data_IF_734189858562
#
_entry.id   IF_734189858562
#
_cell.length_a   1.000
_cell.length_b   1.000
_cell.length_c   1.000
_cell.angle_alpha   90.00
_cell.angle_beta   90.00
_cell.angle_gamma   90.00
#
_symmetry.space_group_name_H-M   'P 1'
#
loop_
_entity.id
_entity.type
_entity.pdbx_description
1 polymer ?
#
# COMPACT_ATOMS: atom_id res chain seq x y z
N UNK A 1 34.49 41.68 23.26
CA UNK A 1 32.92 42.74 22.78
C UNK A 1 33.77 42.73 21.58
N UNK A 2 33.45 41.96 20.21
CA UNK A 2 33.90 42.31 18.84
C UNK A 2 32.82 42.13 17.70
N UNK A 3 32.04 44.01 17.55
CA UNK A 3 31.04 44.37 16.59
C UNK A 3 30.91 43.00 15.55
N UNK A 4 29.42 43.23 15.69
CA UNK A 4 28.77 42.96 14.27
C UNK A 4 28.88 43.07 12.79
N UNK A 5 29.05 42.22 11.63
CA UNK A 5 29.02 42.06 10.56
C UNK A 5 27.62 42.10 9.85
N UNK A 6 26.81 42.90 9.33
CA UNK A 6 25.77 42.47 8.71
C UNK A 6 26.17 41.91 6.84
N UNK A 7 26.15 40.83 6.79
CA UNK A 7 25.79 40.94 5.26
C UNK A 7 24.53 39.99 4.39
N UNK A 8 23.17 41.01 4.40
CA UNK A 8 22.20 40.75 3.72
C UNK A 8 22.68 39.39 2.55
N UNK A 9 22.23 38.35 1.88
CA UNK A 9 22.48 37.49 0.91
C UNK A 9 21.34 36.84 0.78
N UNK A 10 20.16 37.29 0.20
CA UNK A 10 19.66 37.06 -1.41
C UNK A 10 19.99 35.86 -1.63
N UNK A 11 19.03 35.03 -1.69
CA UNK A 11 19.12 33.11 -2.50
C UNK A 11 17.40 33.04 -2.70
N UNK A 12 16.69 33.71 -3.99
CA UNK A 12 15.36 33.28 -3.98
C UNK A 12 15.50 31.90 -4.03
N UNK A 13 15.17 31.20 -3.45
CA UNK A 13 14.80 29.56 -3.84
C UNK A 13 13.07 29.48 -3.88
N UNK A 14 13.10 29.49 -5.27
CA UNK A 14 11.69 29.58 -6.35
C UNK A 14 10.69 28.03 -6.06
N UNK A 15 9.68 28.35 -5.85
CA UNK A 15 8.49 27.47 -5.81
C UNK A 15 8.89 26.05 -6.46
N UNK A 16 8.38 25.07 -5.52
CA UNK A 16 8.40 23.66 -5.86
C UNK A 16 7.28 23.55 -5.70
N UNK A 17 5.46 24.06 -5.96
CA UNK A 17 4.78 24.20 -5.74
C UNK A 17 4.27 22.34 -6.30
N UNK A 18 4.73 21.55 -5.12
CA UNK A 18 4.02 20.21 -5.59
C UNK A 18 2.44 20.33 -5.57
N UNK A 19 1.68 20.27 -6.14
CA UNK A 19 0.55 20.33 -6.68
C UNK A 19 0.32 18.99 -7.34
N UNK A 20 0.64 17.83 -6.36
CA UNK A 20 -0.08 16.97 -6.07
C UNK A 20 -1.37 16.43 -6.16
N UNK A 21 -2.04 15.91 -7.17
CA UNK A 21 -3.38 15.42 -7.13
C UNK A 21 -3.93 15.00 -5.73
N UNK A 22 -4.81 16.49 -5.41
CA UNK A 22 -5.69 15.90 -4.73
C UNK A 22 -6.76 14.89 -5.79
N UNK A 23 -6.98 13.93 -5.46
CA UNK A 23 -7.95 13.00 -6.28
C UNK A 23 -8.90 12.84 -4.82
N UNK A 24 -10.07 13.76 -4.90
CA UNK A 24 -11.18 13.87 -4.10
C UNK A 24 -11.41 12.53 -3.98
N UNK A 25 -11.15 11.67 -3.34
CA UNK A 25 -12.36 10.15 -3.48
C UNK A 25 -13.07 10.58 -2.10
N UNK A 26 -14.38 10.96 -2.56
CA UNK A 26 -15.45 10.46 -1.23
C UNK A 26 -15.68 9.30 -1.82
N UNK A 27 -15.17 8.80 -0.84
CA UNK A 27 -14.69 7.53 -0.10
C UNK A 27 -16.18 7.04 0.33
N UNK A 28 -17.35 6.30 -0.16
CA UNK A 28 -18.50 5.91 0.16
C UNK A 28 -18.29 4.58 0.32
N UNK A 29 -17.51 4.08 1.54
CA UNK A 29 -17.08 2.84 1.67
C UNK A 29 -18.21 2.13 2.59
N UNK A 30 -18.65 1.21 0.98
CA UNK A 30 -19.08 0.06 1.72
C UNK A 30 -18.24 -0.92 1.61
N UNK A 31 -18.07 -1.03 2.93
CA UNK A 31 -17.29 -2.51 3.30
C UNK A 31 -18.26 -3.23 2.92
N UNK A 32 -18.55 -3.96 2.54
CA UNK A 32 -18.98 -5.17 1.99
C UNK A 32 -18.36 -5.98 3.07
N UNK A 33 -19.25 -6.63 3.91
CA UNK A 33 -18.56 -8.00 4.80
C UNK A 33 -17.85 -8.81 3.60
N UNK A 34 -17.11 -8.88 2.89
CA UNK A 34 -17.00 -10.02 2.22
C UNK A 34 -16.48 -11.45 3.14
N UNK A 35 -16.80 -12.26 3.19
CA UNK A 35 -17.05 -13.72 3.74
C UNK A 35 -15.86 -14.40 2.72
N UNK A 36 -14.77 -14.43 3.17
CA UNK A 36 -13.61 -14.60 2.52
C UNK A 36 -13.40 -16.00 1.82
N UNK A 37 -14.34 -16.62 0.74
CA UNK A 37 -14.04 -18.04 0.49
C UNK A 37 -12.47 -18.74 0.70
N UNK A 38 -12.03 -19.68 0.53
CA UNK A 38 -10.78 -20.38 0.74
C UNK A 38 -10.35 -20.11 -0.74
N UNK A 39 -10.76 -19.88 -1.85
CA UNK A 39 -10.55 -19.45 -3.22
C UNK A 39 -10.12 -18.46 -3.35
N UNK A 40 -10.68 -16.99 -3.12
CA UNK A 40 -10.28 -15.41 -2.20
C UNK A 40 -9.18 -15.65 -1.90
N UNK A 41 -9.02 -16.27 -0.83
CA UNK A 41 -7.91 -16.33 0.21
C UNK A 41 -6.59 -17.39 -0.36
N UNK A 42 -6.55 -17.96 -1.50
CA UNK A 42 -5.66 -18.59 -2.20
C UNK A 42 -5.09 -17.56 -3.12
N UNK A 43 -6.19 -17.04 -3.76
CA UNK A 43 -5.71 -15.85 -4.88
C UNK A 43 -4.94 -14.69 -4.58
N UNK A 44 -5.24 -13.95 -2.87
CA UNK A 44 -4.71 -13.24 -2.12
C UNK A 44 -3.53 -13.36 -1.64
N UNK A 45 -3.57 -14.77 -1.24
CA UNK A 45 -1.81 -15.31 -0.95
C UNK A 45 -0.74 -15.05 -1.93
N UNK A 46 -1.48 -15.76 -2.91
CA UNK A 46 -0.44 -15.91 -4.49
C UNK A 46 -0.06 -14.46 -4.93
N UNK A 47 -1.19 -13.17 -5.16
CA UNK A 47 -0.92 -11.95 -5.66
C UNK A 47 0.20 -11.53 -3.93
N UNK A 48 0.23 -11.86 -2.82
CA UNK A 48 1.06 -11.35 -1.86
C UNK A 48 2.35 -12.03 -2.40
N UNK A 49 2.37 -13.15 -2.73
CA UNK A 49 3.53 -13.86 -2.73
C UNK A 49 4.40 -13.44 -4.16
N UNK A 50 3.96 -13.10 -5.19
CA UNK A 50 4.61 -12.63 -6.32
C UNK A 50 4.81 -11.05 -5.45
N UNK A 51 4.05 -9.98 -5.80
CA UNK A 51 4.63 -9.05 -5.69
C UNK A 51 5.21 -8.53 -4.69
N UNK A 52 6.00 -9.11 -3.17
CA UNK A 52 6.76 -9.17 -2.67
C UNK A 52 7.48 -9.92 -2.55
N UNK A 53 7.84 -10.35 -3.71
CA UNK A 53 9.12 -11.20 -4.39
C UNK A 53 9.19 -12.65 -2.97
N UNK A 54 7.87 -13.15 -2.63
CA UNK A 54 8.54 -14.24 -1.42
C UNK A 54 7.78 -15.58 -1.92
N UNK A 55 7.63 -16.35 -1.27
CA UNK A 55 7.22 -17.70 -1.56
C UNK A 55 5.30 -17.91 -0.55
N UNK A 56 4.54 -18.91 -1.66
CA UNK A 56 3.41 -18.45 -1.28
C UNK A 56 3.34 -19.37 0.80
N UNK A 57 4.01 -20.10 1.13
CA UNK A 57 4.66 -20.64 1.97
C UNK A 57 4.55 -19.93 3.35
N UNK A 58 4.84 -18.42 3.16
CA UNK A 58 5.77 -17.64 3.73
C UNK A 58 4.45 -16.49 3.91
N UNK A 59 3.31 -16.51 3.51
CA UNK A 59 2.11 -16.25 3.51
C UNK A 59 0.93 -16.60 4.30
N UNK A 60 0.95 -16.55 5.50
CA UNK A 60 -0.34 -17.34 6.52
C UNK A 60 -1.41 -16.34 6.28
N UNK A 61 -2.83 -16.54 6.17
CA UNK A 61 -3.68 -15.53 6.53
C UNK A 61 -4.37 -16.54 7.84
N UNK A 62 -4.76 -15.58 8.99
CA UNK A 62 -4.96 -15.51 10.04
C UNK A 62 -6.81 -14.75 10.26
N UNK A 63 -7.61 -16.33 9.90
CA UNK A 63 -8.80 -15.56 9.93
C UNK A 63 -9.33 -14.86 11.15
N UNK A 64 -8.89 -15.10 12.38
CA UNK A 64 -9.41 -14.37 13.73
C UNK A 64 -9.28 -12.94 13.89
N UNK A 65 -8.20 -12.59 12.88
CA UNK A 65 -7.81 -11.19 12.71
C UNK A 65 -7.61 -10.53 11.74
N UNK A 66 -8.00 -11.45 10.57
CA UNK A 66 -8.73 -11.01 9.20
C UNK A 66 -7.20 -10.36 8.39
N UNK A 67 -6.24 -10.92 8.70
CA UNK A 67 -4.76 -9.89 8.36
C UNK A 67 -4.15 -11.33 7.97
N UNK A 68 -2.94 -10.84 6.78
CA UNK A 68 -2.15 -11.86 6.35
C UNK A 68 -0.87 -11.43 7.44
N UNK A 69 -0.28 -12.20 7.67
CA UNK A 69 1.50 -12.33 8.38
C UNK A 69 2.31 -13.04 7.26
N UNK A 70 2.72 -11.83 6.27
CA UNK A 70 4.09 -12.17 5.53
C UNK A 70 5.59 -12.25 6.34
N UNK A 71 5.96 -13.32 5.93
CA UNK A 71 7.57 -14.02 6.88
C UNK A 71 7.59 -14.15 7.64
N UNK A 72 6.48 -13.89 9.07
CA UNK A 72 6.59 -14.66 10.26
C UNK A 72 6.80 -12.98 11.20
N UNK A 73 6.44 -11.60 10.80
CA UNK A 73 6.94 -10.65 11.04
C UNK A 73 5.96 -9.25 10.26
N UNK A 74 5.61 -9.49 9.44
CA UNK A 74 5.00 -8.21 8.65
C UNK A 74 3.60 -8.67 8.27
N UNK A 75 2.95 -7.41 8.70
CA UNK A 75 1.35 -8.09 9.06
C UNK A 75 0.69 -6.86 7.59
N UNK A 76 -0.30 -7.64 7.18
CA UNK A 76 -1.72 -6.47 6.32
C UNK A 76 -3.09 -7.09 6.65
N UNK A 77 -3.72 -6.30 6.81
CA UNK A 77 -5.10 -6.46 6.90
C UNK A 77 -5.63 -6.61 5.71
N UNK A 78 -6.87 -7.80 6.20
CA UNK A 78 -7.37 -8.31 5.01
C UNK A 78 -7.80 -7.50 3.56
N UNK A 79 -8.52 -6.62 4.23
CA UNK A 79 -8.68 -4.87 3.52
C UNK A 79 -8.32 -4.84 2.49
N UNK A 80 -6.62 -4.23 3.03
CA UNK A 80 -5.66 -3.59 2.64
C UNK A 80 -5.18 -4.30 1.83
N UNK A 81 -5.48 -5.81 1.68
CA UNK A 81 -4.42 -6.72 0.31
C UNK A 81 -5.83 -6.80 -0.53
N UNK A 82 -6.90 -6.95 -0.12
CA UNK A 82 -8.06 -6.60 -1.47
C UNK A 82 -8.15 -5.39 -2.09
N UNK A 83 -7.76 -4.22 -1.37
CA UNK A 83 -7.85 -2.83 -2.12
C UNK A 83 -6.70 -2.73 -2.63
N UNK A 84 -5.05 -3.08 -2.74
CA UNK A 84 -4.29 -3.36 -3.31
C UNK A 84 -4.30 -4.29 -4.52
N UNK A 85 -5.14 -5.58 -4.36
CA UNK A 85 -5.50 -6.67 -5.46
C UNK A 85 -6.54 -6.11 -6.32
N UNK A 86 -7.84 -5.52 -6.05
CA UNK A 86 -8.18 -4.35 -7.01
C UNK A 86 -7.82 -3.68 -7.45
N UNK A 87 -7.07 -2.86 -7.13
CA UNK A 87 -6.48 -1.96 -8.42
C UNK A 87 -5.11 -2.01 -9.24
N UNK A 88 -4.24 -3.66 -9.08
CA UNK A 88 -3.37 -4.50 -9.46
C UNK A 88 -3.79 -4.52 -10.92
N UNK A 89 -3.98 -3.89 -11.93
CA UNK A 89 -4.14 -4.46 -13.08
C UNK A 89 -2.78 -5.17 -13.72
N UNK A 90 -1.49 -4.71 -13.29
CA UNK A 90 -0.49 -5.43 -14.19
C UNK A 90 -0.69 -6.90 -13.69
N UNK A 91 -0.37 -6.90 -12.50
CA UNK A 91 -0.56 -8.60 -11.20
C UNK A 91 -1.82 -9.09 -12.23
N UNK A 92 -2.98 -8.58 -12.32
CA UNK A 92 -4.05 -9.53 -12.90
C UNK A 92 -3.53 -9.38 -14.74
N UNK A 93 -3.24 -8.73 -15.60
CA UNK A 93 -2.64 -9.09 -16.92
C UNK A 93 -1.74 -9.80 -16.85
N UNK A 94 -0.43 -10.31 -16.03
CA UNK A 94 0.58 -10.89 -16.40
C UNK A 94 0.25 -12.62 -15.48
N UNK A 95 -0.96 -12.72 -14.35
CA UNK A 95 -1.16 -14.10 -13.71
C UNK A 95 -2.20 -14.62 -13.31
N UNK A 96 -3.21 -13.64 -14.17
CA UNK A 96 -4.56 -14.40 -13.60
C UNK A 96 -5.35 -14.76 -15.31
N UNK A 97 -4.77 -14.75 -16.27
CA UNK A 97 -5.27 -15.37 -17.71
C UNK A 97 -5.80 -16.65 -17.29
#
# INVERSE_FOLDING_TARGET
MKKKICMLLLGSIGLISFQGCKKDVKTDEAIGKTDVNNQSKEKLTKFLAITLGTTEGKVIYVDKDKEFIINGWFHKSLESVQGQYETANEYKANYEK
#
